data_IF_627161155669
#
_entry.id   IF_627161155669
#
_cell.length_a   1.000
_cell.length_b   1.000
_cell.length_c   1.000
_cell.angle_alpha   90.00
_cell.angle_beta   90.00
_cell.angle_gamma   90.00
#
_symmetry.space_group_name_H-M   'P 1'
#
loop_
_entity.id
_entity.type
_entity.pdbx_description
1 polymer ?
#
# COMPACT_ATOMS: atom_id res chain seq x y z
N UNK A 1 -10.04 -14.83 8.27
CA UNK A 1 -10.13 -14.09 9.14
C UNK A 1 -11.38 -12.92 8.99
N UNK A 2 -12.23 -12.24 9.84
CA UNK A 2 -13.03 -12.11 10.06
C UNK A 2 -12.20 -10.63 10.53
N UNK A 3 -12.30 -9.07 10.04
CA UNK A 3 -11.87 -7.80 10.64
C UNK A 3 -11.95 -8.01 11.99
N UNK A 4 -12.50 -7.86 12.87
CA UNK A 4 -12.83 -8.36 14.51
C UNK A 4 -11.05 -8.91 14.76
N UNK A 5 -11.37 -10.60 14.32
CA UNK A 5 -10.39 -11.54 14.52
C UNK A 5 -9.15 -11.09 14.02
N UNK A 6 -9.11 -10.47 13.12
CA UNK A 6 -8.16 -9.49 12.77
C UNK A 6 -7.10 -8.89 13.09
N UNK A 7 -7.95 -8.14 14.06
CA UNK A 7 -7.54 -7.26 14.88
C UNK A 7 -7.12 -7.26 15.87
N UNK A 8 -7.56 -8.81 16.90
CA UNK A 8 -7.28 -9.18 17.83
C UNK A 8 -5.62 -10.34 17.90
N UNK A 9 -5.28 -9.97 16.86
CA UNK A 9 -3.99 -10.86 16.03
C UNK A 9 -2.74 -9.68 15.95
N UNK A 10 -3.49 -8.68 15.60
CA UNK A 10 -2.29 -7.33 14.73
C UNK A 10 -1.56 -6.82 16.50
N UNK A 11 -0.40 -7.68 17.08
CA UNK A 11 0.72 -6.68 18.06
C UNK A 11 1.86 -5.67 17.42
N UNK A 12 2.63 -4.95 18.23
CA UNK A 12 3.50 -4.32 17.55
C UNK A 12 4.21 -5.31 17.04
N UNK A 13 5.80 -4.91 16.22
CA UNK A 13 7.30 -5.58 15.81
C UNK A 13 7.26 -6.13 17.12
N UNK A 14 8.55 -7.60 16.76
CA UNK A 14 9.21 -7.88 17.57
C UNK A 14 10.89 -7.22 18.02
N UNK A 15 10.80 -6.32 19.25
CA UNK A 15 12.02 -5.54 19.47
C UNK A 15 13.36 -6.53 19.88
N UNK A 16 13.18 -7.94 20.09
CA UNK A 16 14.28 -8.50 20.51
C UNK A 16 14.56 -8.96 18.95
N UNK A 17 13.99 -9.59 18.01
CA UNK A 17 14.14 -9.85 16.92
C UNK A 17 14.79 -8.07 15.90
N UNK A 18 14.80 -7.59 16.57
CA UNK A 18 15.00 -5.80 15.43
C UNK A 18 16.18 -6.17 16.88
N UNK A 19 16.91 -5.96 17.91
CA UNK A 19 18.09 -5.78 18.53
C UNK A 19 18.85 -7.11 17.93
N UNK A 20 18.52 -7.71 17.89
CA UNK A 20 19.13 -9.34 17.68
C UNK A 20 19.81 -9.09 15.90
N UNK A 21 19.05 -8.36 14.82
CA UNK A 21 19.21 -7.91 13.74
C UNK A 21 20.24 -6.77 13.37
N UNK A 22 20.11 -6.05 14.54
CA UNK A 22 20.49 -4.69 14.63
C UNK A 22 22.18 -5.00 14.92
N UNK A 23 22.34 -6.02 16.22
CA UNK A 23 23.24 -6.61 16.54
C UNK A 23 24.17 -7.08 15.75
N UNK A 24 23.70 -7.84 14.45
CA UNK A 24 24.21 -8.59 13.63
C UNK A 24 24.76 -7.33 12.29
N UNK A 25 23.74 -6.41 12.47
CA UNK A 25 24.57 -5.46 11.61
C UNK A 25 25.64 -5.22 12.02
N UNK A 26 26.11 -4.56 13.17
CA UNK A 26 27.17 -3.72 14.16
C UNK A 26 28.32 -4.67 14.15
N UNK A 27 28.36 -5.73 13.53
CA UNK A 27 28.94 -7.12 13.52
C UNK A 27 29.59 -7.45 12.12
N UNK A 28 29.15 -6.84 11.60
CA UNK A 28 29.63 -6.89 10.09
C UNK A 28 30.90 -5.80 9.91
N UNK A 29 32.10 -6.72 9.08
CA UNK A 29 33.04 -5.85 9.31
C UNK A 29 33.11 -4.49 8.15
N UNK A 30 32.49 -3.94 8.65
CA UNK A 30 31.97 -2.70 7.59
C UNK A 30 31.61 -0.84 8.56
N UNK A 31 31.79 -0.17 8.63
CA UNK A 31 31.69 1.37 9.42
C UNK A 31 29.64 0.99 9.62
N UNK A 32 29.83 1.44 11.34
CA UNK A 32 28.63 1.46 11.24
C UNK A 32 27.73 2.39 10.58
N UNK A 33 26.19 1.76 10.54
CA UNK A 33 25.22 2.49 9.70
C UNK A 33 25.57 2.81 8.59
N UNK A 34 26.10 2.65 7.52
CA UNK A 34 26.64 3.06 6.41
C UNK A 34 25.97 2.69 5.45
N UNK A 35 24.97 1.78 5.31
CA UNK A 35 24.10 1.77 4.32
C UNK A 35 23.14 2.40 5.17
N UNK A 36 22.49 3.55 5.82
CA UNK A 36 21.37 3.78 6.17
C UNK A 36 19.91 3.26 6.38
N UNK A 37 19.35 3.50 5.76
CA UNK A 37 17.89 3.01 5.86
C UNK A 37 17.86 1.79 4.77
N UNK A 38 18.51 1.27 4.39
CA UNK A 38 18.49 -0.14 4.16
C UNK A 38 18.62 -0.92 5.19
N UNK A 39 19.96 -0.70 6.09
CA UNK A 39 20.16 -1.36 7.50
C UNK A 39 18.69 -1.25 8.31
N UNK A 40 18.12 -0.16 8.42
CA UNK A 40 17.24 0.39 9.63
C UNK A 40 15.89 -0.67 9.31
N UNK A 41 15.58 -1.09 7.42
CA UNK A 41 14.69 -1.50 6.90
C UNK A 41 14.81 -2.70 7.04
N UNK A 42 16.08 -3.60 7.01
CA UNK A 42 16.10 -5.44 7.72
C UNK A 42 15.67 -5.37 8.72
N UNK A 43 16.00 -4.15 9.92
CA UNK A 43 16.39 -4.15 11.34
C UNK A 43 14.36 -4.06 11.34
N UNK A 44 13.95 -3.56 10.97
CA UNK A 44 12.00 -3.62 10.92
C UNK A 44 11.71 -5.04 10.16
N UNK A 45 11.97 -4.86 9.16
CA UNK A 45 11.63 -6.23 8.84
C UNK A 45 11.62 -7.47 9.60
N UNK A 46 13.09 -7.31 10.62
CA UNK A 46 13.25 -8.77 11.72
C UNK A 46 12.19 -8.66 12.59
N UNK A 47 11.74 -7.36 12.89
CA UNK A 47 10.90 -7.03 14.04
C UNK A 47 9.51 -7.23 13.52
N UNK A 48 9.18 -6.93 12.13
CA UNK A 48 8.23 -7.51 11.51
C UNK A 48 7.63 -9.31 11.51
N UNK A 49 8.72 -9.80 11.32
CA UNK A 49 8.52 -11.30 11.16
C UNK A 49 9.14 -11.77 12.44
N UNK A 50 9.39 -11.24 13.26
CA UNK A 50 10.13 -12.14 14.49
C UNK A 50 11.28 -13.10 14.73
N UNK A 51 11.93 -12.23 12.97
CA UNK A 51 12.81 -13.47 12.76
C UNK A 51 14.10 -12.50 12.15
N UNK A 52 15.26 -12.52 13.14
CA UNK A 52 16.74 -11.88 12.46
C UNK A 52 17.08 -12.46 11.21
N UNK A 53 16.97 -13.49 11.24
CA UNK A 53 16.68 -14.03 9.79
C UNK A 53 15.80 -13.97 8.63
N UNK A 54 16.02 -12.60 8.25
CA UNK A 54 15.50 -11.98 7.45
C UNK A 54 15.16 -13.22 5.97
N UNK A 55 14.15 -13.55 5.62
CA UNK A 55 13.98 -13.86 4.51
C UNK A 55 12.91 -13.57 3.39
N UNK A 56 13.13 -12.85 2.42
CA UNK A 56 12.15 -12.28 1.36
C UNK A 56 12.37 -13.21 -0.04
N UNK A 57 12.82 -14.48 -0.06
CA UNK A 57 13.00 -14.87 -1.22
C UNK A 57 11.55 -14.89 -2.30
N UNK A 58 10.31 -15.12 -1.53
CA UNK A 58 8.92 -15.08 -2.44
C UNK A 58 8.26 -13.82 -2.31
N UNK A 59 8.22 -13.38 -3.58
CA UNK A 59 7.81 -11.86 -3.20
C UNK A 59 6.19 -11.92 -3.74
N UNK A 60 5.43 -10.71 -3.73
CA UNK A 60 3.88 -10.99 -4.28
C UNK A 60 3.29 -9.31 -4.32
N UNK A 61 2.88 -9.62 -5.55
CA UNK A 61 1.77 -7.89 -5.52
C UNK A 61 0.91 -8.41 -5.68
N UNK A 62 -0.32 -7.82 -5.11
CA UNK A 62 -1.10 -8.04 -4.99
C UNK A 62 -1.58 -6.57 -5.56
N UNK A 63 -2.89 -6.64 -6.78
CA UNK A 63 -3.36 -5.44 -7.33
C UNK A 63 -4.69 -5.89 -7.57
N UNK A 64 -5.60 -4.77 -6.42
CA UNK A 64 -7.15 -4.39 -6.00
C UNK A 64 -7.62 -3.75 -7.08
N UNK A 65 -8.35 -4.15 -7.99
CA UNK A 65 -9.04 -3.60 -9.34
C UNK A 65 -10.41 -3.68 -8.91
N UNK A 66 -11.11 -2.07 -8.98
CA UNK A 66 -12.52 -1.73 -8.82
C UNK A 66 -12.72 -0.68 -9.95
N UNK A 67 -14.33 -0.39 -10.02
CA UNK A 67 -14.72 1.00 -10.77
C UNK A 67 -15.07 1.65 -9.57
N UNK A 68 -14.72 3.08 -9.52
CA UNK A 68 -15.64 4.53 -8.98
C UNK A 68 -16.89 4.75 -9.86
N UNK A 69 -18.04 4.92 -9.24
CA UNK A 69 -19.06 5.20 -9.55
C UNK A 69 -19.18 6.99 -10.10
N UNK A 70 -18.10 7.52 -9.52
CA UNK A 70 -17.75 8.89 -9.37
C UNK A 70 -17.30 9.47 -10.44
N UNK A 71 -17.16 8.60 -11.43
CA UNK A 71 -16.24 8.65 -12.84
C UNK A 71 -17.77 9.45 -13.92
N UNK A 72 -19.28 9.05 -13.39
CA UNK A 72 -19.99 9.62 -14.08
C UNK A 72 -20.14 11.15 -13.79
N UNK A 73 -19.46 11.54 -12.88
CA UNK A 73 -19.37 13.13 -12.67
C UNK A 73 -18.22 13.37 -13.83
N UNK A 74 -17.70 13.10 -14.79
CA UNK A 74 -16.32 13.50 -15.83
C UNK A 74 -15.44 14.29 -15.25
N UNK A 75 -14.74 13.57 -14.14
CA UNK A 75 -13.88 13.73 -13.03
C UNK A 75 -12.15 12.85 -13.75
N UNK A 76 -12.50 12.23 -15.16
CA UNK A 76 -11.95 11.37 -15.10
C UNK A 76 -11.41 11.65 -16.96
N UNK A 77 -10.21 11.40 -17.70
CA UNK A 77 -10.34 11.13 -19.00
C UNK A 77 -10.63 10.13 -19.77
N UNK A 78 -10.89 8.79 -19.01
CA UNK A 78 -11.03 7.57 -19.36
C UNK A 78 -12.17 7.06 -18.85
N UNK A 79 -13.11 6.37 -19.50
CA UNK A 79 -13.89 5.31 -18.96
C UNK A 79 -13.99 3.96 -18.18
N UNK A 80 -14.56 3.42 -17.27
CA UNK A 80 -14.59 2.53 -16.61
C UNK A 80 -14.07 1.11 -17.23
N UNK A 81 -14.26 1.05 -18.18
CA UNK A 81 -13.88 -0.18 -19.38
C UNK A 81 -12.17 -0.37 -19.29
N UNK A 82 -11.23 1.12 -19.14
CA UNK A 82 -10.20 0.66 -18.85
C UNK A 82 -9.61 -0.24 -17.77
N UNK A 83 -10.37 -0.11 -16.66
CA UNK A 83 -9.96 -1.16 -15.09
C UNK A 83 -9.92 -2.46 -16.07
N UNK A 84 -10.82 -2.73 -16.43
CA UNK A 84 -10.73 -4.46 -16.70
C UNK A 84 -9.88 -4.56 -17.91
N UNK A 85 -9.21 -3.70 -18.84
CA UNK A 85 -8.74 -3.96 -19.92
C UNK A 85 -7.26 -4.12 -19.09
N UNK A 86 -6.95 -3.43 -18.53
CA UNK A 86 -5.24 -3.58 -17.67
C UNK A 86 -5.51 -4.26 -16.64
N UNK A 87 -6.60 -4.95 -16.20
CA UNK A 87 -6.49 -5.69 -15.11
C UNK A 87 -6.39 -6.73 -15.78
N UNK A 88 -7.13 -7.48 -16.96
CA UNK A 88 -6.80 -8.89 -17.29
C UNK A 88 -5.29 -8.40 -18.01
N UNK A 89 -4.72 -7.19 -18.58
CA UNK A 89 -3.46 -7.11 -19.13
C UNK A 89 -1.94 -7.64 -18.26
N UNK A 90 -2.53 -7.12 -16.83
CA UNK A 90 -1.38 -8.17 -15.85
C UNK A 90 -1.43 -9.50 -16.03
N UNK A 91 -2.40 -10.50 -16.13
CA UNK A 91 -2.25 -11.73 -16.44
C UNK A 91 -1.61 -12.14 -17.97
N UNK A 92 -1.34 -11.09 -18.84
CA UNK A 92 -0.72 -11.31 -20.59
C UNK A 92 0.72 -10.61 -20.60
N UNK A 93 1.23 -10.53 -19.03
CA UNK A 93 2.72 -9.85 -19.27
C UNK A 93 2.73 -8.25 -20.11
N UNK A 94 1.52 -7.68 -20.49
CA UNK A 94 1.54 -6.37 -20.74
C UNK A 94 1.20 -5.29 -20.22
N UNK A 95 1.19 -5.29 -18.57
CA UNK A 95 1.15 -4.03 -17.64
C UNK A 95 2.43 -3.92 -17.20
N UNK A 96 2.44 -2.52 -16.59
CA UNK A 96 3.60 -1.89 -16.38
C UNK A 96 4.06 -3.01 -15.34
N UNK A 97 3.09 -2.54 -14.26
CA UNK A 97 3.60 -3.94 -12.76
C UNK A 97 3.82 -5.36 -13.28
N UNK A 98 3.26 -5.65 -14.30
CA UNK A 98 3.57 -7.40 -14.75
C UNK A 98 4.61 -7.18 -14.97
N UNK A 99 5.14 -5.95 -16.26
CA UNK A 99 6.99 -6.21 -16.70
C UNK A 99 7.96 -6.46 -15.19
N UNK A 100 7.49 -5.33 -14.26
CA UNK A 100 8.53 -5.00 -13.54
C UNK A 100 8.78 -6.29 -12.19
N UNK A 101 7.62 -6.66 -12.09
CA UNK A 101 6.86 -7.80 -11.16
C UNK A 101 8.29 -9.36 -11.80
N UNK A 102 8.08 -9.68 -13.38
CA UNK A 102 8.91 -10.11 -13.73
C UNK A 102 10.73 -9.80 -13.44
N UNK A 103 10.80 -8.78 -13.49
CA UNK A 103 11.87 -8.36 -13.41
C UNK A 103 12.32 -8.28 -11.99
N UNK A 104 12.11 -7.84 -11.17
CA UNK A 104 11.73 -8.10 -9.57
C UNK A 104 12.14 -9.50 -9.33
N UNK A 105 11.39 -10.82 -9.54
CA UNK A 105 11.52 -11.82 -9.38
C UNK A 105 10.04 -12.03 -8.63
N UNK A 106 9.07 -11.16 -8.82
CA UNK A 106 8.00 -11.04 -7.92
C UNK A 106 6.36 -12.17 -8.92
N UNK A 107 5.41 -12.47 -8.35
CA UNK A 107 4.12 -12.55 -8.50
C UNK A 107 3.64 -11.76 -8.43
N UNK A 108 2.01 -11.67 -9.54
CA UNK A 108 1.10 -10.53 -9.51
C UNK A 108 -0.13 -11.60 -9.41
N UNK A 109 -0.89 -10.72 -8.20
CA UNK A 109 -2.67 -11.33 -8.48
C UNK A 109 -3.12 -10.00 -8.20
N UNK A 110 -3.63 -9.80 -9.90
CA UNK A 110 -4.63 -8.66 -10.19
C UNK A 110 -6.05 -9.77 -9.64
N UNK A 111 -7.10 -9.00 -8.09
CA UNK A 111 -7.73 -9.00 -7.82
C UNK A 111 -9.11 -8.61 -8.45
N UNK A 112 -10.11 -9.01 -8.77
CA UNK A 112 -11.24 -7.97 -8.76
C UNK A 112 -12.54 -7.94 -7.83
N UNK A 113 -12.34 -7.55 -6.73
CA UNK A 113 -12.39 -6.94 -5.45
C UNK A 113 -14.17 -6.04 -6.31
N UNK A 114 -14.09 -5.39 -7.48
CA UNK A 114 -15.46 -4.38 -7.87
C UNK A 114 -15.37 -3.85 -9.13
N UNK A 115 -14.72 -4.76 -10.40
CA UNK A 115 -14.65 -4.13 -11.60
C UNK A 115 -16.17 -4.19 -12.08
N UNK A 116 -16.71 -2.93 -12.66
CA UNK A 116 -18.13 -2.86 -12.98
C UNK A 116 -18.58 -3.78 -13.99
N UNK A 117 -18.18 -4.77 -14.75
CA UNK A 117 -18.20 -5.90 -15.33
C UNK A 117 -17.47 -6.81 -14.74
N UNK A 118 -18.06 -8.73 -15.52
CA UNK A 118 -17.43 -9.55 -15.43
C UNK A 118 -15.95 -9.54 -16.06
N UNK A 119 -14.85 -9.89 -15.34
CA UNK A 119 -13.35 -10.42 -15.70
C UNK A 119 -12.81 -11.60 -15.81
N UNK A 120 -12.05 -12.01 -16.32
CA UNK A 120 -11.07 -13.01 -15.66
C UNK A 120 -10.01 -12.88 -14.98
N UNK A 121 -9.77 -12.09 -14.09
CA UNK A 121 -8.64 -12.47 -13.04
C UNK A 121 -9.30 -13.32 -11.81
N UNK A 122 -8.72 -12.84 -10.65
CA UNK A 122 -9.06 -13.83 -9.17
C UNK A 122 -10.35 -13.15 -8.88
N UNK A 123 -11.20 -13.80 -8.45
CA UNK A 123 -12.64 -13.21 -8.37
C UNK A 123 -12.81 -12.96 -6.60
N UNK A 124 -13.34 -11.74 -6.27
CA UNK A 124 -13.48 -11.55 -4.84
C UNK A 124 -14.42 -10.39 -4.70
N UNK A 125 -14.90 -10.24 -5.57
CA UNK A 125 -16.00 -9.09 -6.10
C UNK A 125 -16.73 -8.78 -5.11
N UNK A 126 -17.34 -7.81 -4.52
CA UNK A 126 -17.93 -7.28 -3.72
C UNK A 126 -19.50 -6.41 -4.09
N UNK A 127 -19.06 -5.88 -5.38
CA UNK A 127 -20.38 -5.31 -5.61
C UNK A 127 -19.77 -4.95 -7.31
N UNK A 128 -20.20 -4.62 -8.26
CA UNK A 128 -20.26 -4.28 -9.65
C UNK A 128 -19.96 -2.60 -9.50
N UNK A 129 -18.60 -2.26 -9.21
CA UNK A 129 -18.04 -0.79 -8.87
C UNK A 129 -18.89 0.11 -8.04
N UNK A 130 -18.06 0.50 -7.29
CA UNK A 130 -19.18 1.31 -5.91
C UNK A 130 -19.99 2.48 -6.50
N UNK A 131 -21.04 2.77 -5.89
CA UNK A 131 -21.67 4.06 -6.19
C UNK A 131 -21.29 5.17 -6.42
N UNK A 132 -22.20 6.30 -6.93
CA UNK A 132 -21.50 7.76 -7.42
C UNK A 132 -21.60 8.25 -5.86
N UNK A 133 -20.27 8.98 -5.27
CA UNK A 133 -20.35 9.36 -3.94
C UNK A 133 -21.03 10.74 -4.43
N UNK A 134 -20.94 11.30 -5.20
CA UNK A 134 -21.55 13.02 -5.59
C UNK A 134 -23.07 12.78 -5.27
N UNK A 135 -23.82 11.87 -5.31
CA UNK A 135 -25.06 11.33 -4.98
C UNK A 135 -25.59 10.65 -3.87
N UNK A 136 -24.95 9.61 -3.60
CA UNK A 136 -25.23 8.67 -2.40
C UNK A 136 -24.11 7.84 -1.64
N UNK A 137 -24.13 7.20 -0.42
CA UNK A 137 -22.52 6.52 0.02
C UNK A 137 -21.57 6.03 -1.17
N UNK A 138 -20.31 5.53 -1.14
CA UNK A 138 -19.57 4.45 -2.25
C UNK A 138 -20.24 2.93 -2.53
N UNK A 139 -20.37 3.26 -1.28
CA UNK A 139 -20.73 1.49 -0.35
C UNK A 139 -21.69 1.80 0.88
N UNK A 140 -21.92 0.43 1.22
CA UNK A 140 -22.42 0.39 2.62
C UNK A 140 -21.20 0.00 3.38
N UNK A 141 -21.23 0.39 4.70
CA UNK A 141 -20.64 -0.17 6.27
C UNK A 141 -19.87 -1.51 5.65
N UNK A 142 -21.04 -2.59 5.53
CA UNK A 142 -21.00 -3.88 5.46
C UNK A 142 -19.67 -4.19 3.95
N UNK A 143 -20.08 -3.44 3.10
CA UNK A 143 -19.34 -3.68 1.28
C UNK A 143 -17.97 -3.12 2.12
N UNK A 144 -17.64 -1.97 2.79
CA UNK A 144 -16.31 -1.52 3.23
C UNK A 144 -15.91 -2.71 4.08
N UNK A 145 -16.28 -3.34 5.04
CA UNK A 145 -15.56 -4.27 5.61
C UNK A 145 -15.35 -5.98 5.00
N UNK A 146 -16.36 -6.26 4.44
CA UNK A 146 -15.72 -6.73 3.22
C UNK A 146 -14.28 -7.09 2.73
N UNK A 147 -14.53 -5.61 1.83
CA UNK A 147 -13.99 -4.94 0.81
C UNK A 147 -12.21 -5.47 1.77
N UNK A 148 -12.18 -4.64 2.72
CA UNK A 148 -11.63 -4.92 4.34
C UNK A 148 -10.95 -6.71 4.10
N UNK A 149 -12.05 -7.70 4.29
CA UNK A 149 -11.35 -8.67 4.79
C UNK A 149 -11.49 -9.70 3.27
N UNK A 150 -11.69 -9.15 2.50
CA UNK A 150 -10.84 -9.54 0.99
C UNK A 150 -9.11 -9.22 1.24
N UNK A 151 -8.77 -8.15 1.49
CA UNK A 151 -7.51 -8.02 1.42
C UNK A 151 -6.62 -8.72 2.38
N UNK A 152 -7.46 -8.84 3.72
CA UNK A 152 -6.96 -9.82 4.76
C UNK A 152 -6.94 -11.30 4.54
N UNK A 153 -7.86 -12.28 3.71
CA UNK A 153 -8.19 -13.09 3.09
C UNK A 153 -7.12 -13.44 1.98
N UNK A 154 -6.64 -12.26 0.76
CA UNK A 154 -5.15 -12.52 0.12
C UNK A 154 -3.94 -13.01 0.98
N UNK A 155 -3.82 -11.88 1.49
CA UNK A 155 -2.87 -12.30 2.68
C UNK A 155 -2.50 -13.74 3.34
N UNK A 156 -3.63 -14.07 3.90
CA UNK A 156 -4.11 -15.43 4.82
C UNK A 156 -2.79 -16.40 3.68
N UNK A 157 -3.81 -16.52 2.95
CA UNK A 157 -3.53 -17.42 1.51
C UNK A 157 -2.01 -17.25 1.30
N UNK A 158 -1.45 -16.04 0.48
CA UNK A 158 0.31 -15.91 0.29
C UNK A 158 0.69 -16.62 1.31
N UNK A 159 0.54 -16.15 2.50
CA UNK A 159 1.30 -16.52 3.54
C UNK A 159 1.57 -18.35 3.75
N UNK A 160 0.51 -18.97 3.40
CA UNK A 160 0.22 -20.16 3.29
C UNK A 160 1.18 -21.06 2.08
N UNK A 161 1.23 -20.16 1.36
CA UNK A 161 1.73 -20.05 0.23
C UNK A 161 3.77 -19.58 0.26
N UNK A 162 3.93 -19.50 1.50
CA UNK A 162 5.14 -19.13 1.74
C UNK A 162 5.63 -17.83 1.36
N UNK A 163 5.23 -16.56 0.64
CA UNK A 163 5.25 -15.26 0.67
C UNK A 163 5.62 -14.63 1.81
N UNK A 164 7.03 -14.20 1.28
CA UNK A 164 7.67 -13.46 2.87
C UNK A 164 7.70 -11.73 2.92
N UNK A 165 7.25 -11.32 1.40
CA UNK A 165 6.51 -9.88 2.00
C UNK A 165 5.76 -9.63 0.41
N UNK A 166 4.37 -8.63 0.54
CA UNK A 166 3.93 -8.21 -0.15
C UNK A 166 3.55 -6.87 -0.51
N UNK A 167 4.10 -6.52 -1.47
CA UNK A 167 3.50 -5.82 -2.18
C UNK A 167 2.30 -5.16 -2.51
N UNK A 168 1.67 -3.52 -2.56
CA UNK A 168 0.10 -3.38 -2.88
C UNK A 168 0.20 -2.29 -4.07
N UNK A 169 -0.75 -3.18 -4.70
CA UNK A 169 -1.34 -1.54 -5.98
C UNK A 169 -2.72 -2.18 -6.25
N UNK A 170 -3.25 -1.30 -7.27
CA UNK A 170 -3.84 -0.68 -7.54
C UNK A 170 -4.67 -0.88 -8.86
N UNK A 171 -5.84 -0.94 -9.13
CA UNK A 171 -6.40 -0.21 -10.51
C UNK A 171 -8.02 -0.07 -10.86
N UNK A 172 -8.11 1.24 -10.91
CA UNK A 172 -9.43 1.92 -11.17
C UNK A 172 -9.77 2.52 -10.93
N UNK A 173 -9.79 2.79 -12.77
CA UNK A 173 -10.42 4.66 -13.24
C UNK A 173 -11.23 5.39 -12.25
N UNK A 174 -10.94 6.69 -11.62
CA UNK A 174 -11.53 7.66 -10.35
C UNK A 174 -11.19 7.21 -9.25
N UNK A 175 -10.01 6.43 -9.10
CA UNK A 175 -9.51 6.24 -7.73
C UNK A 175 -8.25 7.16 -7.33
N UNK A 176 -8.12 7.76 -7.86
CA UNK A 176 -7.33 9.41 -7.53
C UNK A 176 -7.94 10.46 -6.76
N UNK A 177 -9.36 10.53 -7.27
CA UNK A 177 -10.65 11.43 -6.77
C UNK A 177 -11.01 10.93 -5.33
N UNK A 178 -11.24 9.51 -5.11
CA UNK A 178 -11.58 8.80 -3.87
C UNK A 178 -10.84 9.16 -2.76
N UNK A 179 -9.49 8.63 -3.30
CA UNK A 179 -8.20 9.00 -2.50
C UNK A 179 -8.19 10.25 -1.93
N UNK A 180 -8.26 11.13 -2.98
CA UNK A 180 -8.42 12.74 -2.96
C UNK A 180 -9.11 12.58 -1.80
N UNK A 181 -10.52 12.37 -1.26
CA UNK A 181 -11.70 12.43 -0.98
C UNK A 181 -11.42 11.89 0.66
N UNK A 182 -10.65 10.56 0.88
CA UNK A 182 -10.28 10.05 1.96
C UNK A 182 -9.50 10.84 2.58
N UNK A 183 -8.65 11.45 1.90
CA UNK A 183 -7.17 12.24 2.66
C UNK A 183 -7.72 13.43 2.99
N UNK A 184 -8.98 14.48 2.62
CA UNK A 184 -9.32 15.76 2.95
C UNK A 184 -9.70 15.11 4.61
N UNK A 185 -10.45 14.39 4.30
CA UNK A 185 -11.21 14.05 5.81
C UNK A 185 -10.76 13.96 6.42
N UNK A 186 -9.51 12.30 6.24
CA UNK A 186 -8.65 11.83 7.41
C UNK A 186 -7.68 12.84 7.78
N UNK A 187 -7.16 13.86 7.18
CA UNK A 187 -6.02 14.97 7.17
C UNK A 187 -6.86 16.20 7.73
N UNK A 188 -8.04 16.21 7.55
CA UNK A 188 -8.37 17.68 7.70
C UNK A 188 -8.11 18.52 6.99
N UNK A 189 -7.70 18.62 5.31
CA UNK A 189 -7.38 19.00 4.68
C UNK A 189 -8.63 19.61 3.69
N UNK A 190 -8.77 21.12 3.18
CA UNK A 190 -9.03 21.35 1.81
C UNK A 190 -8.76 20.99 0.59
N UNK A 191 -9.97 19.69 0.03
CA UNK A 191 -9.78 19.38 -1.17
C UNK A 191 -8.94 19.66 -1.90
N UNK A 192 -9.11 20.91 -2.34
CA UNK A 192 -7.87 21.76 -3.42
C UNK A 192 -6.69 21.67 -2.91
N UNK A 193 -5.99 21.56 -1.64
CA UNK A 193 -4.56 20.86 -1.46
C UNK A 193 -4.66 19.38 -1.59
N UNK A 194 -5.24 18.42 -1.87
CA UNK A 194 -5.24 17.41 -1.67
C UNK A 194 -5.33 16.42 -3.06
N UNK A 195 -5.68 17.11 -3.75
CA UNK A 195 -6.63 16.60 -5.01
C UNK A 195 -5.67 17.02 -6.26
N UNK A 196 -5.38 15.96 -7.01
CA UNK A 196 -4.26 16.12 -8.15
C UNK A 196 -4.88 16.07 -9.45
N UNK A 197 -4.06 15.78 -10.73
CA UNK A 197 -4.71 15.56 -12.06
C UNK A 197 -4.90 14.27 -12.52
N UNK A 198 -4.66 13.42 -11.30
CA UNK A 198 -4.68 11.94 -11.74
C UNK A 198 -3.76 11.85 -13.45
N UNK A 199 -4.58 10.87 -13.66
CA UNK A 199 -4.30 10.72 -15.28
C UNK A 199 -4.28 11.70 -16.52
N UNK A 200 -3.92 13.18 -15.85
CA UNK A 200 -3.77 14.10 -16.56
C UNK A 200 -5.25 15.09 -17.06
N UNK A 201 -5.90 15.72 -16.07
CA UNK A 201 -7.14 16.06 -16.31
C UNK A 201 -6.75 17.78 -16.60
N UNK A 202 -7.70 18.39 -17.33
CA UNK A 202 -7.29 19.79 -17.46
C UNK A 202 -7.68 20.54 -16.51
N UNK A 203 -7.10 22.30 -16.51
CA UNK A 203 -7.60 22.75 -15.61
C UNK A 203 -9.15 23.22 -15.21
N UNK A 204 -10.07 22.49 -16.05
CA UNK A 204 -11.39 22.94 -16.05
C UNK A 204 -11.80 21.41 -15.13
N UNK A 205 -10.96 20.19 -15.53
CA UNK A 205 -11.49 18.87 -14.80
C UNK A 205 -10.76 19.03 -13.38
N UNK A 206 -9.71 19.30 -13.10
CA UNK A 206 -9.59 19.29 -11.96
C UNK A 206 -10.35 20.43 -10.99
N UNK A 207 -11.27 21.29 -11.49
CA UNK A 207 -12.07 22.58 -10.58
C UNK A 207 -12.61 21.84 -10.40
N UNK A 208 -13.46 21.11 -11.46
CA UNK A 208 -14.42 20.14 -11.46
C UNK A 208 -14.16 18.77 -10.37
N UNK A 209 -13.50 18.16 -10.44
CA UNK A 209 -13.03 16.96 -9.48
C UNK A 209 -12.87 17.49 -7.87
N UNK A 210 -12.58 18.79 -7.56
CA UNK A 210 -12.49 19.69 -6.74
C UNK A 210 -13.32 19.64 -6.17
N UNK A 211 -14.63 20.09 -6.62
CA UNK A 211 -16.02 20.82 -6.19
C UNK A 211 -16.91 19.57 -6.21
N UNK A 212 -16.39 18.26 -6.95
CA UNK A 212 -17.54 17.10 -6.47
C UNK A 212 -16.81 16.27 -5.52
N UNK A 213 -15.53 16.35 -5.28
CA UNK A 213 -14.72 16.01 -3.25
C UNK A 213 -15.77 16.45 -2.73
N UNK A 214 -15.38 18.18 -2.74
CA UNK A 214 -15.93 19.01 -1.59
C UNK A 214 -17.79 19.10 -1.05
N UNK A 215 -18.17 18.49 -2.30
CA UNK A 215 -19.81 18.13 -1.92
C UNK A 215 -20.25 16.97 -1.56
N UNK A 216 -19.22 16.19 -1.80
CA UNK A 216 -19.55 14.91 -1.50
C UNK A 216 -19.37 14.52 0.00
N UNK A 217 -18.07 15.06 0.83
CA UNK A 217 -18.04 15.08 1.72
C UNK A 217 -19.03 15.89 2.74
N UNK A 218 -19.82 17.15 2.10
CA UNK A 218 -20.53 18.06 2.82
C UNK A 218 -21.56 17.41 2.54
N UNK A 219 -22.03 16.43 1.71
CA UNK A 219 -22.92 15.75 1.64
C UNK A 219 -23.44 14.63 2.59
N UNK A 220 -22.33 13.55 2.70
CA UNK A 220 -22.30 12.53 3.55
C UNK A 220 -21.65 12.56 5.32
N UNK A 221 -21.15 13.91 5.16
CA UNK A 221 -20.46 14.06 6.80
C UNK A 221 -19.57 12.70 7.23
N UNK A 222 -18.69 12.43 6.48
CA UNK A 222 -17.85 11.21 6.71
C UNK A 222 -17.18 11.22 8.06
N UNK A 223 -16.99 10.31 9.25
CA UNK A 223 -16.27 11.12 10.61
C UNK A 223 -14.83 10.60 10.26
N UNK A 224 -13.78 11.42 10.46
CA UNK A 224 -12.68 11.08 10.55
C UNK A 224 -12.24 10.08 10.93
N UNK A 225 -12.87 9.82 12.90
CA UNK A 225 -12.45 9.09 13.81
C UNK A 225 -12.76 7.65 13.42
N UNK A 226 -14.26 6.93 12.43
CA UNK A 226 -14.31 5.71 11.88
C UNK A 226 -13.65 6.09 10.45
N UNK A 227 -12.35 5.22 10.27
CA UNK A 227 -11.72 5.47 8.67
C UNK A 227 -12.99 4.46 7.84
N UNK A 228 -13.65 3.62 8.62
CA UNK A 228 -14.31 2.83 7.69
C UNK A 228 -15.77 3.26 7.08
N UNK A 229 -16.54 4.22 8.07
CA UNK A 229 -17.27 5.47 7.84
C UNK A 229 -16.99 5.84 6.20
N UNK A 230 -15.59 6.68 6.68
CA UNK A 230 -14.92 7.37 5.77
C UNK A 230 -14.70 6.73 4.21
N UNK A 231 -14.61 5.20 4.45
CA UNK A 231 -14.22 4.44 3.30
C UNK A 231 -15.84 4.14 2.56
N UNK A 232 -16.58 3.50 3.05
CA UNK A 232 -17.93 3.90 3.52
C UNK A 232 -18.61 4.61 2.45
N UNK A 233 -18.33 6.14 2.67
CA UNK A 233 -18.80 7.32 2.08
C UNK A 233 -18.29 7.66 0.90
N UNK A 234 -17.10 7.80 0.89
CA UNK A 234 -16.07 8.56 -0.24
C UNK A 234 -14.81 7.84 -0.56
N UNK A 235 -15.02 6.65 -0.20
CA UNK A 235 -13.51 5.80 -0.21
C UNK A 235 -13.81 4.71 -1.85
N UNK A 236 -13.19 3.75 -2.09
CA UNK A 236 -12.96 2.98 -2.81
C UNK A 236 -13.15 1.39 -2.86
N UNK A 237 -13.29 0.79 -3.17
CA UNK A 237 -13.32 -0.63 -3.20
C UNK A 237 -11.55 -1.25 -2.91
N UNK A 238 -11.01 -1.01 -3.88
CA UNK A 238 -9.70 -1.25 -4.54
C UNK A 238 -8.66 -0.55 -2.83
N UNK A 239 -9.54 1.05 -2.57
CA UNK A 239 -8.63 1.29 -1.30
C UNK A 239 -8.76 0.56 -0.07
N UNK A 240 -10.01 0.36 0.01
CA UNK A 240 -10.64 -0.66 1.07
C UNK A 240 -9.56 -2.06 1.21
N UNK A 241 -9.75 -2.83 -0.09
CA UNK A 241 -9.13 -3.72 -0.15
C UNK A 241 -8.26 -3.98 0.32
N UNK A 242 -6.64 -2.79 -0.11
CA UNK A 242 -5.51 -2.50 0.06
C UNK A 242 -5.51 -2.62 1.69
N UNK A 243 -6.36 -1.49 2.48
CA UNK A 243 -6.18 -1.34 3.36
C UNK A 243 -6.55 -2.54 4.37
N UNK A 244 -7.42 -3.65 3.61
CA UNK A 244 -7.33 -4.91 4.07
C UNK A 244 -5.74 -5.36 4.41
N UNK A 245 -5.23 -5.87 3.22
CA UNK A 245 -4.00 -6.31 3.13
C UNK A 245 -2.81 -5.64 3.95
N UNK A 246 -3.02 -4.50 4.45
CA UNK A 246 -1.71 -4.16 5.50
C UNK A 246 -2.52 -4.55 6.69
N UNK A 247 -3.56 -4.38 7.09
CA UNK A 247 -3.93 -5.41 8.28
C UNK A 247 -3.82 -6.29 8.27
N UNK A 248 -4.13 -7.49 7.10
CA UNK A 248 -3.49 -9.20 7.16
C UNK A 248 -2.05 -8.91 7.19
N UNK A 249 -1.37 -8.13 6.91
CA UNK A 249 -0.01 -7.93 6.94
C UNK A 249 0.76 -7.97 7.95
N UNK A 250 0.24 -7.40 9.63
CA UNK A 250 0.10 -6.45 10.35
C UNK A 250 -0.09 -8.47 11.42
N UNK A 251 -0.97 -8.86 11.27
CA UNK A 251 -1.64 -9.89 11.70
C UNK A 251 -1.18 -11.24 11.38
N UNK A 252 -0.55 -11.15 9.84
CA UNK A 252 0.18 -12.64 10.20
C UNK A 252 1.55 -12.21 9.71
N UNK A 253 2.29 -10.93 10.30
CA UNK A 253 3.87 -10.82 10.38
C UNK A 253 4.63 -10.91 9.07
N UNK A 254 3.90 -10.50 8.06
CA UNK A 254 4.29 -10.03 6.92
C UNK A 254 4.18 -8.24 6.52
N UNK A 255 5.74 -7.94 6.34
CA UNK A 255 5.67 -7.04 5.69
C UNK A 255 5.45 -6.53 4.87
N UNK A 256 4.56 -5.31 4.45
CA UNK A 256 3.79 -4.95 3.26
C UNK A 256 4.01 -3.53 2.74
N UNK A 257 4.14 -3.25 1.25
CA UNK A 257 5.02 -2.16 1.23
C UNK A 257 3.60 -1.30 -0.08
N UNK A 258 3.81 -0.17 0.55
CA UNK A 258 2.59 0.55 0.04
C UNK A 258 3.85 1.17 -0.83
N UNK A 259 3.13 1.35 -2.34
CA UNK A 259 3.12 1.92 -3.58
C UNK A 259 3.19 3.57 -3.47
N UNK A 260 2.41 4.34 -4.12
CA UNK A 260 2.19 5.46 -4.22
C UNK A 260 1.44 6.49 -3.58
N UNK A 261 0.97 7.76 -4.08
CA UNK A 261 -0.57 8.27 -3.11
C UNK A 261 -1.46 7.37 -2.73
N UNK A 262 -2.20 6.82 -3.82
CA UNK A 262 -3.14 5.54 -3.64
C UNK A 262 -3.32 4.64 -2.32
N UNK A 263 -2.41 3.62 -2.57
CA UNK A 263 -1.78 2.77 -1.47
C UNK A 263 -1.08 2.78 -0.50
N UNK A 264 -0.74 4.52 0.03
CA UNK A 264 -0.57 5.41 1.34
C UNK A 264 -1.86 5.41 2.01
N UNK A 265 -2.66 6.26 0.88
CA UNK A 265 -4.37 6.49 1.66
C UNK A 265 -4.33 5.22 2.29
N UNK A 266 -4.31 3.87 1.84
CA UNK A 266 -5.37 2.88 1.90
C UNK A 266 -4.17 2.46 3.60
N UNK A 267 -2.65 2.57 3.44
CA UNK A 267 -2.66 2.24 4.49
C UNK A 267 -2.39 3.38 5.50
N UNK A 268 -2.79 4.61 5.32
CA UNK A 268 -3.31 5.41 6.53
C UNK A 268 -4.46 5.08 6.96
N UNK A 269 -5.58 4.36 6.29
CA UNK A 269 -6.74 4.11 6.97
C UNK A 269 -6.82 2.96 7.38
N UNK A 270 -5.64 1.82 7.53
CA UNK A 270 -5.57 0.58 8.29
C UNK A 270 -4.53 1.33 9.59
N UNK A 271 -3.92 2.08 9.73
CA UNK A 271 -3.05 2.72 10.93
C UNK A 271 -4.15 3.43 11.30
N UNK A 272 -5.15 4.20 11.27
CA UNK A 272 -6.27 4.70 11.56
C UNK A 272 -7.04 3.19 12.02
N UNK A 273 -7.19 2.29 11.90
CA UNK A 273 -8.56 1.17 12.65
C UNK A 273 -7.25 0.50 13.22
N UNK A 274 -6.17 0.56 13.24
CA UNK A 274 -4.94 -0.21 14.35
C UNK A 274 -3.66 0.32 14.01
N UNK A 275 -3.55 1.34 15.07
CA UNK A 275 -2.20 1.53 15.27
C UNK A 275 -1.25 0.91 15.03
N UNK A 276 -1.05 -0.04 15.41
CA UNK A 276 0.07 -1.40 15.28
C UNK A 276 0.23 -1.48 13.98
N UNK A 277 -0.16 -1.29 13.40
CA UNK A 277 -0.05 -1.63 11.89
C UNK A 277 1.15 -1.05 10.72
N UNK A 278 1.35 -0.12 11.65
CA UNK A 278 2.23 1.35 11.25
C UNK A 278 4.03 0.01 11.28
N UNK A 279 3.67 -0.69 11.82
CA UNK A 279 5.03 -1.52 12.86
C UNK A 279 5.70 -2.17 11.30
N UNK A 280 4.43 -2.88 10.21
CA UNK A 280 5.03 -3.71 9.31
C UNK A 280 4.24 -2.79 7.68
N UNK A 281 4.82 -1.37 8.03
CA UNK A 281 4.14 -0.64 6.40
C UNK A 281 5.96 -0.82 6.43
N UNK A 282 5.96 -0.62 4.86
CA UNK A 282 6.98 0.21 4.45
C UNK A 282 6.89 1.18 2.67
N UNK A 283 7.02 2.51 3.12
CA UNK A 283 7.13 3.28 1.77
C UNK A 283 8.06 2.75 0.90
N UNK A 284 7.31 2.65 -0.17
CA UNK A 284 8.30 2.79 -1.54
C UNK A 284 8.87 3.72 -2.17
N UNK A 285 8.17 4.80 -2.58
CA UNK A 285 8.38 5.94 -3.24
C UNK A 285 7.58 7.19 -2.79
N UNK A 286 7.91 8.54 -3.24
CA UNK A 286 7.43 9.84 -3.21
C UNK A 286 6.98 10.10 -4.24
N UNK A 287 5.26 9.46 -4.71
CA UNK A 287 4.97 9.72 -5.60
C UNK A 287 4.25 11.90 -6.16
N UNK A 288 4.18 11.61 -7.57
CA UNK A 288 4.23 13.16 -7.96
C UNK A 288 2.68 13.73 -7.01
N UNK A 289 1.92 13.18 -6.79
CA UNK A 289 0.62 13.22 -6.41
C UNK A 289 0.46 14.81 -5.29
N UNK A 290 -0.19 15.67 -5.10
CA UNK A 290 0.07 16.89 -4.51
C UNK A 290 -0.38 15.75 -2.98
N UNK A 291 -0.50 15.47 -2.56
CA UNK A 291 -1.28 15.22 -1.07
C UNK A 291 -0.11 13.81 -0.75
N UNK A 292 0.71 13.75 -1.61
CA UNK A 292 1.46 12.42 -1.22
C UNK A 292 2.39 12.50 0.06
N UNK A 293 3.34 13.99 -0.25
CA UNK A 293 3.82 15.01 1.11
C UNK A 293 3.34 14.47 2.62
N UNK A 294 1.75 15.11 2.26
CA UNK A 294 0.68 15.05 3.68
C UNK A 294 0.73 13.87 4.37
N UNK A 295 0.70 12.83 3.40
CA UNK A 295 -0.07 11.49 3.56
C UNK A 295 1.59 11.00 4.32
N UNK A 296 2.86 11.20 3.78
CA UNK A 296 4.04 10.57 4.22
C UNK A 296 4.13 10.89 5.67
N UNK A 297 3.97 12.51 5.95
CA UNK A 297 4.09 13.06 7.18
C UNK A 297 3.18 11.89 8.12
N UNK A 298 2.16 12.27 7.84
CA UNK A 298 1.04 11.55 8.54
C UNK A 298 1.66 9.99 8.68
N UNK A 299 1.74 9.29 7.76
CA UNK A 299 2.53 8.01 8.27
C UNK A 299 4.20 8.04 9.31
N UNK A 300 4.80 9.05 9.07
CA UNK A 300 5.89 9.20 9.77
C UNK A 300 6.66 7.77 9.21
N UNK A 301 7.30 7.48 7.78
CA UNK A 301 7.60 6.68 7.50
C UNK A 301 8.71 6.74 6.34
N UNK A 302 9.65 6.42 6.15
CA UNK A 302 10.58 7.28 5.09
C UNK A 302 10.55 6.76 3.99
N UNK A 303 10.37 7.28 2.69
CA UNK A 303 10.43 6.44 1.48
C UNK A 303 12.10 6.24 0.87
N UNK A 304 11.83 4.98 -0.27
CA UNK A 304 13.42 5.11 -0.77
C UNK A 304 13.51 5.31 -1.83
N UNK A 305 12.83 6.22 -2.80
CA UNK A 305 12.46 6.85 -4.01
C UNK A 305 12.34 8.17 -4.13
N UNK A 306 12.24 8.84 -4.85
CA UNK A 306 11.87 10.39 -5.16
C UNK A 306 12.24 9.93 -7.11
N UNK A 307 11.68 9.64 -7.62
CA UNK A 307 11.93 9.10 -9.11
C UNK A 307 10.99 9.98 -9.80
N UNK A 308 9.69 10.83 -9.74
CA UNK A 308 8.49 11.63 -10.34
C UNK A 308 7.40 10.84 -10.77
N UNK A 309 7.50 9.12 -9.81
CA UNK A 309 6.53 8.04 -10.13
C UNK A 309 5.00 8.51 -10.35
N UNK A 310 4.28 8.69 -11.12
CA UNK A 310 2.70 8.42 -10.52
C UNK A 310 1.54 7.84 -11.72
N UNK A 311 2.46 6.40 -11.76
CA UNK A 311 1.74 5.58 -12.54
C UNK A 311 0.79 5.05 -11.53
N UNK A 312 0.73 4.45 -10.38
CA UNK A 312 0.23 3.24 -9.95
C UNK A 312 0.49 2.16 -9.88
N UNK A 313 -0.73 1.02 -9.80
CA UNK A 313 -0.20 -0.58 -10.21
C UNK A 313 0.55 -0.75 -9.15
N UNK A 314 0.76 -0.89 -8.49
CA UNK A 314 2.15 -1.07 -7.35
C UNK A 314 3.86 -1.05 -8.28
N UNK A 315 3.30 -0.10 -8.94
CA UNK A 315 4.80 -0.06 -9.91
C UNK A 315 6.16 0.52 -8.76
N UNK A 316 5.62 1.45 -7.80
CA UNK A 316 6.82 1.80 -6.93
C UNK A 316 7.00 0.83 -5.81
N UNK A 317 5.97 -0.21 -5.86
CA UNK A 317 6.49 -1.15 -4.16
C UNK A 317 7.42 -1.74 -4.77
N UNK A 318 6.86 -2.57 -6.42
CA UNK A 318 8.06 -3.21 -6.90
C UNK A 318 9.45 -2.94 -7.35
N UNK A 319 9.55 -2.09 -7.52
CA UNK A 319 10.92 -1.15 -7.85
C UNK A 319 11.85 -1.31 -6.79
N UNK A 320 10.84 -1.21 -5.43
CA UNK A 320 12.08 -1.49 -4.12
C UNK A 320 12.72 -2.73 -3.93
N UNK A 321 11.91 -3.61 -4.33
CA UNK A 321 12.39 -5.58 -4.31
C UNK A 321 13.89 -5.82 -4.34
N UNK A 322 14.58 -5.55 -5.49
CA UNK A 322 15.54 -5.57 -6.05
C UNK A 322 16.95 -4.67 -4.71
N UNK A 323 16.22 -3.87 -4.67
CA UNK A 323 17.03 -3.31 -3.22
C UNK A 323 16.89 -3.65 -2.37
N UNK A 324 16.11 -4.08 -1.58
CA UNK A 324 15.82 -5.32 -0.63
C UNK A 324 16.84 -6.07 -0.62
N UNK A 325 16.72 -6.76 -1.77
CA UNK A 325 17.50 -8.12 -2.04
C UNK A 325 19.03 -7.63 -1.79
N UNK A 326 19.56 -6.29 -2.48
CA UNK A 326 20.70 -5.83 -1.99
C UNK A 326 21.50 -6.21 -0.56
N UNK A 327 20.43 -5.65 0.00
CA UNK A 327 20.46 -4.99 1.29
C UNK A 327 20.45 -6.38 2.31
N UNK A 328 19.64 -7.47 1.81
CA UNK A 328 19.74 -8.51 2.34
C UNK A 328 21.21 -9.29 2.33
N UNK A 329 21.27 -9.44 0.52
CA UNK A 329 22.56 -9.79 0.56
C UNK A 329 23.59 -9.52 0.84
N UNK A 330 24.10 -8.33 1.78
CA UNK A 330 24.63 -7.72 2.60
C UNK A 330 24.93 -8.52 3.61
N UNK A 331 23.68 -8.20 4.37
CA UNK A 331 22.94 -8.61 5.49
C UNK A 331 23.63 -10.20 6.13
N UNK A 332 23.21 -10.89 5.27
CA UNK A 332 23.93 -12.23 5.10
C UNK A 332 25.05 -12.90 4.18
N UNK A 333 25.58 -12.51 4.08
CA UNK A 333 26.79 -12.66 2.97
C UNK A 333 27.92 -12.06 3.27
N UNK A 334 27.65 -11.17 3.53
CA UNK A 334 29.58 -10.02 4.38
C UNK A 334 30.19 -10.58 5.74
N UNK A 335 31.11 -10.73 5.79
CA UNK A 335 32.10 -11.34 6.77
C UNK A 335 32.01 -9.96 7.87
N UNK A 336 32.50 -10.98 8.87
CA UNK A 336 32.12 -10.28 10.87
C UNK A 336 33.31 -9.72 11.18
N UNK A 337 33.75 -8.93 11.51
CA UNK A 337 35.00 -8.61 11.87
C UNK A 337 35.69 -9.28 12.84
N UNK A 338 34.89 -10.69 13.57
CA UNK A 338 35.50 -11.60 13.97
C UNK A 338 36.18 -12.69 12.94
N UNK A 339 35.76 -12.55 11.46
CA UNK A 339 36.26 -13.45 10.56
C UNK A 339 37.27 -13.00 10.10
N UNK A 340 37.32 -11.14 10.42
CA UNK A 340 38.93 -10.73 9.86
C UNK A 340 39.38 -10.83 11.08
N UNK A 341 39.38 -11.23 12.29
CA UNK A 341 40.34 -11.00 13.30
C UNK A 341 40.53 -9.92 13.73
N UNK A 342 39.40 -8.83 13.86
CA UNK A 342 39.71 -7.08 13.91
C UNK A 342 38.86 -6.93 15.22
N UNK A 343 38.87 -6.09 15.79
CA UNK A 343 37.91 -5.21 16.90
C UNK A 343 36.48 -4.74 16.34
N UNK A 344 35.65 -4.85 16.77
CA UNK A 344 34.27 -4.70 16.52
C UNK A 344 34.21 -2.96 16.56
N UNK A 345 34.18 -2.30 15.33
CA UNK A 345 33.92 -0.90 15.99
C UNK A 345 32.88 -0.31 17.41
N UNK A 346 32.78 0.45 17.88
CA UNK A 346 31.80 1.56 18.96
C UNK A 346 31.37 2.10 18.87
N UNK A 347 30.13 2.89 18.59
CA UNK A 347 29.95 4.09 18.21
C UNK A 347 30.21 4.97 19.02
N UNK A 348 30.76 6.35 18.25
CA UNK A 348 31.10 7.60 18.87
C UNK A 348 29.93 7.95 19.34
N UNK A 349 29.62 8.49 20.53
CA UNK A 349 29.13 9.25 21.33
C UNK A 349 28.96 10.31 21.03
#
# INVERSE_FOLDING_TARGET
MTLEETLEKIHPADETAMETALAHWNNIAMPLHSLGRLQDTVVRIAGMTGNARVDLKKKALVVMCADNGVVEEGVTQSGQEVTKIVAENFLKEKATASILCKKAGADIFPVDIGIATDSTILQHKVMYGTKNMAKEPAMTREQAVQALEVGIHMVEELKEKGYGIIATGEMGIGNTTTSSAVTAVLLEQDPAEVTGRGAGLSGTGLKKKISVIRDAIALHKPKKEDPIDVLAKVGGLDIAGMAGVFLGGAACRIPVVADGFISCVAALCAIRICPAVKDYVITSHKSKEPATVMILEALDIPVFLDCDMCLGEGTGAVTIYPILDMALAVYGGMCTFSDNQMENYVPLV
#
